data_IF_348710987139
#
_entry.id   IF_348710987139
#
_cell.length_a   1.000
_cell.length_b   1.000
_cell.length_c   1.000
_cell.angle_alpha   90.00
_cell.angle_beta   90.00
_cell.angle_gamma   90.00
#
_symmetry.space_group_name_H-M   'P 1'
#
loop_
_entity.id
_entity.type
_entity.pdbx_description
1 polymer ?
#
# COMPACT_ATOMS: atom_id res chain seq x y z
N UNK A 1 -2.67 -15.05 5.59
CA UNK A 1 -2.34 -14.72 4.38
C UNK A 1 -2.65 -13.02 4.19
N UNK A 2 -1.79 -12.40 3.91
CA UNK A 2 -2.15 -10.57 3.81
C UNK A 2 -2.90 -9.78 2.66
N UNK A 3 -3.90 -9.04 2.83
CA UNK A 3 -4.75 -8.43 1.71
C UNK A 3 -4.50 -7.11 2.39
N UNK A 4 -3.74 -6.23 1.90
CA UNK A 4 -3.19 -4.60 1.90
C UNK A 4 -2.98 -3.97 0.85
N UNK A 5 -2.88 -2.27 0.58
CA UNK A 5 -2.09 -1.77 -0.20
C UNK A 5 -0.51 -1.59 -0.05
N UNK A 6 0.31 -1.70 -1.19
CA UNK A 6 1.09 -1.10 -1.75
C UNK A 6 1.09 0.19 -2.16
N UNK A 7 2.17 1.07 -1.59
CA UNK A 7 2.87 2.32 -2.12
C UNK A 7 3.96 2.20 -2.53
N UNK A 8 4.96 2.04 -3.47
CA UNK A 8 6.27 1.56 -4.24
C UNK A 8 6.65 2.69 -5.12
N UNK A 9 7.81 2.98 -4.65
CA UNK A 9 8.48 4.07 -5.77
C UNK A 9 9.92 3.60 -5.97
N UNK A 10 10.57 4.81 -6.91
CA UNK A 10 11.86 4.16 -6.79
C UNK A 10 13.11 4.90 -5.89
N UNK A 11 12.69 5.94 -4.82
CA UNK A 11 13.05 6.39 -4.25
C UNK A 11 12.41 7.37 -3.15
N UNK A 12 13.02 7.61 -2.01
CA UNK A 12 12.09 8.40 -0.60
C UNK A 12 11.28 9.39 -1.58
N UNK A 13 11.60 10.27 -1.55
CA UNK A 13 11.01 11.53 -2.05
C UNK A 13 9.72 10.83 -3.33
N UNK A 14 9.82 10.32 -4.58
CA UNK A 14 8.67 9.64 -4.73
C UNK A 14 7.89 8.66 -3.88
N UNK A 15 8.50 8.11 -2.96
CA UNK A 15 7.79 7.23 -2.32
C UNK A 15 6.61 8.31 -1.28
N UNK A 16 7.36 9.65 -0.65
CA UNK A 16 6.19 10.62 0.37
C UNK A 16 5.32 11.05 -0.89
N UNK A 17 5.99 11.55 -1.94
CA UNK A 17 4.93 12.06 -2.97
C UNK A 17 3.24 10.90 -3.44
N UNK A 18 3.81 9.85 -3.39
CA UNK A 18 2.77 8.67 -3.88
C UNK A 18 2.04 8.36 -2.30
N UNK A 19 2.56 8.37 -1.59
CA UNK A 19 2.01 8.31 -0.47
C UNK A 19 1.05 9.54 0.25
N UNK A 20 1.78 10.95 -0.20
CA UNK A 20 0.47 12.04 -0.25
C UNK A 20 -0.78 11.91 -0.85
N UNK A 21 -0.68 11.84 -2.36
CA UNK A 21 -1.45 11.65 -3.17
C UNK A 21 -2.59 10.44 -2.81
N UNK A 22 -1.79 8.84 -2.16
CA UNK A 22 -3.22 8.23 -1.96
C UNK A 22 -3.93 8.73 -0.54
N UNK A 23 -3.32 8.88 0.19
CA UNK A 23 -3.59 9.68 1.96
C UNK A 23 -5.09 10.62 1.16
N UNK A 24 -4.70 11.34 0.77
CA UNK A 24 -5.78 12.80 0.14
C UNK A 24 -6.58 12.54 -0.85
N UNK A 25 -6.82 11.37 -1.57
CA UNK A 25 -7.99 10.52 -2.44
C UNK A 25 -8.18 9.37 -0.92
N UNK A 26 -7.72 9.28 -0.46
CA UNK A 26 -8.30 8.35 1.05
C UNK A 26 -9.30 9.38 1.78
N UNK A 27 -8.47 10.53 2.55
CA UNK A 27 -9.68 11.37 2.81
C UNK A 27 -10.49 11.86 2.41
N UNK A 28 -10.44 12.12 1.02
CA UNK A 28 -11.48 12.72 0.19
C UNK A 28 -12.47 11.95 0.35
N UNK A 29 -12.26 10.36 0.65
CA UNK A 29 -13.13 9.26 0.39
C UNK A 29 -14.20 9.26 2.08
N UNK A 30 -13.18 9.47 2.65
CA UNK A 30 -13.48 9.48 4.45
C UNK A 30 -14.29 10.86 5.06
N UNK A 31 -14.16 11.74 4.24
CA UNK A 31 -14.88 12.38 4.46
C UNK A 31 -16.42 12.68 3.55
N UNK A 32 -16.53 11.86 2.51
CA UNK A 32 -18.18 11.79 1.72
C UNK A 32 -18.34 10.53 2.68
N UNK A 33 -17.71 9.66 3.29
CA UNK A 33 -18.47 8.21 3.83
C UNK A 33 -18.62 9.11 5.48
N UNK A 34 -18.05 10.00 5.86
CA UNK A 34 -19.01 10.64 6.90
C UNK A 34 -19.83 11.25 6.88
N UNK A 35 -20.15 11.99 5.73
CA UNK A 35 -21.32 12.58 5.11
C UNK A 35 -23.11 11.58 4.65
N UNK A 36 -22.31 10.80 4.25
CA UNK A 36 -23.30 9.89 3.60
C UNK A 36 -23.02 8.49 3.98
N UNK A 37 -23.20 7.84 5.37
CA UNK A 37 -23.12 6.73 5.65
C UNK A 37 -23.68 5.90 4.99
N UNK A 38 -23.03 5.08 3.83
CA UNK A 38 -23.28 3.62 3.06
C UNK A 38 -22.92 2.13 3.76
N UNK A 39 -23.16 1.65 4.36
CA UNK A 39 -23.36 0.24 4.83
C UNK A 39 -21.79 0.00 4.99
N UNK A 40 -20.75 -0.83 4.59
CA UNK A 40 -19.40 -0.96 5.16
C UNK A 40 -18.82 -0.01 5.08
N UNK A 41 -18.98 0.90 3.28
CA UNK A 41 -18.35 1.96 3.24
C UNK A 41 -18.07 3.34 4.51
N UNK A 42 -18.36 2.87 5.41
CA UNK A 42 -18.41 3.92 6.48
C UNK A 42 -17.46 3.46 7.50
N UNK A 43 -16.88 2.12 7.84
CA UNK A 43 -16.33 1.78 8.30
C UNK A 43 -14.81 1.51 7.46
N UNK A 44 -14.84 1.14 6.46
CA UNK A 44 -13.57 1.48 5.25
C UNK A 44 -13.30 2.79 5.32
N UNK A 45 -13.80 3.87 5.51
CA UNK A 45 -13.24 5.19 5.00
C UNK A 45 -13.20 5.82 6.53
N UNK A 46 -12.56 5.17 7.85
CA UNK A 46 -12.62 6.26 8.71
C UNK A 46 -11.21 7.57 8.35
N UNK A 47 -11.94 8.94 9.02
CA UNK A 47 -10.87 9.74 9.06
C UNK A 47 -9.74 9.24 10.05
N UNK A 48 -7.86 9.08 9.42
CA UNK A 48 -7.15 8.90 10.13
C UNK A 48 -5.94 9.54 10.01
N UNK A 49 -5.07 9.53 10.94
CA UNK A 49 -4.04 10.50 10.36
C UNK A 49 -2.76 9.89 9.44
N UNK A 50 -2.12 10.65 8.88
CA UNK A 50 -1.26 10.46 7.61
C UNK A 50 0.04 8.77 8.12
N UNK A 51 0.44 8.70 9.32
CA UNK A 51 1.38 8.33 9.93
C UNK A 51 0.46 7.04 10.32
N UNK A 52 -0.73 6.55 11.05
CA UNK A 52 -1.80 5.78 10.72
C UNK A 52 -1.97 5.09 9.47
N UNK A 53 -2.59 5.88 8.58
CA UNK A 53 -2.47 5.62 7.12
C UNK A 53 -1.47 4.71 6.28
N UNK A 54 -0.52 5.55 7.05
CA UNK A 54 1.05 4.93 6.44
C UNK A 54 0.99 3.16 6.91
N UNK A 55 1.18 3.06 8.10
CA UNK A 55 1.51 1.56 8.99
C UNK A 55 0.72 0.67 8.67
N UNK A 56 -0.56 0.74 7.93
CA UNK A 56 -0.77 -0.26 7.71
C UNK A 56 -0.67 -0.84 5.89
N UNK A 57 0.15 -0.34 5.66
CA UNK A 57 0.23 -0.47 4.14
C UNK A 57 2.01 -0.64 4.11
N UNK A 58 2.35 -1.80 2.79
CA UNK A 58 3.67 -1.59 2.46
C UNK A 58 3.77 -0.45 2.04
N UNK A 59 4.52 0.44 2.46
CA UNK A 59 4.95 1.69 1.96
C UNK A 59 6.59 1.88 1.83
N UNK A 60 8.01 1.87 0.60
CA UNK A 60 8.76 2.21 0.39
C UNK A 60 9.42 2.38 -0.67
N UNK A 61 10.70 1.94 -0.96
CA UNK A 61 11.54 1.57 -1.89
C UNK A 61 11.70 0.50 -1.83
N UNK A 62 12.05 -0.44 -3.12
CA UNK A 62 11.58 -1.50 -3.49
C UNK A 62 12.51 -2.60 -2.21
N UNK A 63 13.56 -2.39 -1.78
CA UNK A 63 14.35 -2.55 -0.89
C UNK A 63 13.59 -2.51 0.56
N UNK A 64 13.16 -1.18 0.74
CA UNK A 64 11.95 -1.36 1.93
C UNK A 64 10.61 -2.33 1.67
N UNK A 65 10.41 -2.60 0.82
CA UNK A 65 9.35 -3.55 0.75
C UNK A 65 9.86 -4.65 0.54
N UNK A 66 10.67 -5.14 -0.31
CA UNK A 66 11.13 -6.81 0.85
C UNK A 66 11.80 -6.86 2.06
N UNK A 67 11.93 -6.32 2.61
CA UNK A 67 12.18 -5.85 3.95
C UNK A 67 11.09 -5.99 4.78
N UNK A 68 9.80 -5.31 4.60
CA UNK A 68 8.51 -5.41 4.86
C UNK A 68 7.50 -6.44 4.60
N UNK A 69 7.70 -7.26 3.42
CA UNK A 69 6.91 -8.35 3.02
C UNK A 69 8.26 -9.51 3.79
N UNK A 70 9.19 -9.36 3.86
CA UNK A 70 10.14 -10.66 4.96
C UNK A 70 9.81 -10.46 6.01
N UNK A 71 9.00 -9.43 6.87
CA UNK A 71 8.42 -9.58 8.18
C UNK A 71 7.48 -10.59 8.25
N UNK A 72 6.33 -10.28 6.92
CA UNK A 72 5.54 -11.16 6.92
C UNK A 72 5.84 -12.53 7.01
N UNK A 73 6.16 -12.49 6.01
CA UNK A 73 7.03 -14.33 5.18
C UNK A 73 7.65 -14.88 6.35
N UNK A 74 8.48 -13.94 7.52
CA UNK A 74 9.23 -14.89 8.59
C UNK A 74 7.81 -15.05 9.67
N UNK A 75 6.65 -14.92 9.81
CA UNK A 75 5.49 -14.61 10.42
C UNK A 75 4.60 -15.83 9.60
N UNK A 76 5.63 -16.36 8.86
CA UNK A 76 4.42 -17.97 8.68
C UNK A 76 3.12 -17.34 7.25
N UNK A 77 3.74 -15.86 6.41
CA UNK A 77 2.49 -15.36 5.81
C UNK A 77 3.19 -15.91 4.36
N UNK A 78 2.44 -16.60 3.74
CA UNK A 78 2.96 -17.30 2.31
C UNK A 78 1.71 -16.78 0.92
N UNK A 79 1.26 -16.34 1.17
CA UNK A 79 -0.03 -15.48 0.38
C UNK A 79 -0.20 -13.38 0.45
N UNK A 80 -0.08 -12.77 -0.40
CA UNK A 80 -0.35 -12.03 -0.73
C UNK A 80 -1.03 -10.97 -1.72
N UNK A 81 -2.75 -10.80 -1.16
CA UNK A 81 -3.38 -9.57 -2.23
C UNK A 81 -2.94 -8.19 -2.38
N UNK A 82 -2.34 -7.52 -2.79
CA UNK A 82 -1.96 -6.54 -3.15
C UNK A 82 -2.54 -5.70 -4.37
N UNK A 83 -3.11 -4.23 -3.41
CA UNK A 83 -4.00 -3.50 -4.31
C UNK A 83 -2.64 -2.42 -4.34
N UNK A 84 -2.67 -2.17 -6.00
CA UNK A 84 -1.73 -1.18 -6.56
C UNK A 84 -2.74 0.15 -6.60
N UNK A 85 -2.72 1.35 -5.72
CA UNK A 85 -3.50 2.52 -5.43
C UNK A 85 -3.33 3.40 -6.91
N UNK A 86 -2.00 3.28 -7.65
CA UNK A 86 -1.50 3.93 -9.11
C UNK A 86 -1.91 3.06 -10.26
N UNK A 87 -2.84 2.83 -10.56
CA UNK A 87 -3.33 1.85 -12.06
C UNK A 87 -2.72 2.41 -13.16
N UNK A 88 -2.57 4.13 -12.65
CA UNK A 88 -2.43 4.71 -14.46
C UNK A 88 -0.70 5.02 -15.11
N UNK A 89 -0.36 4.34 -14.42
CA UNK A 89 1.28 4.54 -14.97
C UNK A 89 1.69 2.70 -15.27
N UNK A 90 1.21 2.03 -14.22
CA UNK A 90 1.64 0.50 -14.51
C UNK A 90 3.36 0.18 -13.71
N UNK A 91 3.84 1.35 -14.17
CA UNK A 91 5.26 1.27 -13.21
C UNK A 91 5.15 0.59 -11.92
N UNK A 92 4.15 0.74 -11.14
CA UNK A 92 4.27 0.75 -9.41
C UNK A 92 4.39 -0.98 -9.64
N UNK A 93 3.66 -1.78 -10.55
CA UNK A 93 3.56 -3.06 -10.93
C UNK A 93 4.45 -3.85 -11.44
N UNK A 94 5.44 -2.57 -12.20
CA UNK A 94 6.42 -3.18 -12.82
C UNK A 94 7.58 -3.00 -11.91
N UNK A 95 7.93 -1.89 -10.74
CA UNK A 95 8.47 -2.20 -9.68
C UNK A 95 8.65 -3.41 -8.87
N UNK A 96 7.13 -3.44 -8.81
CA UNK A 96 6.98 -4.69 -7.80
C UNK A 96 7.48 -6.03 -8.45
N UNK A 97 7.27 -6.12 -9.60
CA UNK A 97 7.40 -7.59 -10.54
C UNK A 97 8.84 -7.58 -10.48
N UNK A 98 9.58 -7.03 -11.05
CA UNK A 98 10.94 -6.95 -11.33
C UNK A 98 11.80 -6.67 -10.38
N UNK A 99 11.71 -5.98 -9.60
CA UNK A 99 12.52 -5.76 -8.15
C UNK A 99 12.15 -6.25 -6.57
N UNK A 100 10.98 -6.40 -6.71
CA UNK A 100 10.77 -7.07 -5.48
C UNK A 100 10.42 -8.81 -4.84
N UNK A 101 9.32 -8.92 -6.13
CA UNK A 101 9.27 -10.33 -6.83
C UNK A 101 10.21 -11.29 -6.78
N UNK A 102 11.30 -11.00 -7.30
CA UNK A 102 12.76 -11.63 -7.25
C UNK A 102 13.08 -12.40 -5.96
N UNK A 103 13.07 -11.54 -5.00
CA UNK A 103 13.79 -11.60 -3.49
C UNK A 103 12.39 -12.49 -2.94
N UNK A 104 12.03 -13.10 -3.46
CA UNK A 104 11.37 -14.41 -2.45
C UNK A 104 10.45 -15.42 -3.74
N UNK A 105 11.06 -15.57 -4.94
CA UNK A 105 11.30 -16.89 -5.81
C UNK A 105 11.96 -17.69 -5.31
N UNK A 106 11.70 -18.91 -4.76
CA UNK A 106 12.68 -20.09 -4.56
C UNK A 106 13.32 -20.23 -6.24
N UNK A 107 14.53 -20.46 -6.27
CA UNK A 107 15.55 -20.96 -7.27
C UNK A 107 14.79 -22.54 -7.53
#
# INVERSE_FOLDING_TARGET
SFCGEIILAEDQERVKQKLVMAYEGFMTMAEHARKYPIGLYRNRFRPTSLEDYSKRRIVGTPQQCIEKIGQFVDLGVDHFILVFPDIKEHKCLDYFMNQVVPSFKRG
#
